data_IF_367025600366
#
_entry.id   IF_367025600366
#
_cell.length_a   1.000
_cell.length_b   1.000
_cell.length_c   1.000
_cell.angle_alpha   90.00
_cell.angle_beta   90.00
_cell.angle_gamma   90.00
#
_symmetry.space_group_name_H-M   'P 1'
#
loop_
_entity.id
_entity.type
_entity.pdbx_description
1 polymer ?
#
# COMPACT_ATOMS: atom_id res chain seq x y z
N UNK A 1 12.23 -3.82 -21.40
CA UNK A 1 12.57 -5.55 -21.43
C UNK A 1 13.97 -5.96 -20.03
N UNK A 2 13.84 -6.82 -19.69
CA UNK A 2 14.97 -7.17 -19.00
C UNK A 2 15.75 -8.50 -20.09
N UNK A 3 17.14 -7.98 -19.55
CA UNK A 3 18.28 -8.43 -20.44
C UNK A 3 18.74 -9.86 -19.30
N UNK A 4 19.03 -11.18 -19.47
CA UNK A 4 19.68 -12.13 -18.32
C UNK A 4 20.69 -12.38 -19.36
N UNK A 5 22.15 -12.24 -18.62
CA UNK A 5 23.12 -12.67 -19.11
C UNK A 5 23.34 -14.24 -19.39
N UNK A 6 24.23 -14.32 -19.73
CA UNK A 6 24.66 -15.87 -20.56
C UNK A 6 24.97 -16.60 -18.27
N UNK A 7 24.49 -18.15 -18.56
CA UNK A 7 24.64 -18.79 -17.37
C UNK A 7 25.06 -19.75 -17.83
N UNK A 8 25.85 -20.96 -16.84
CA UNK A 8 26.42 -21.89 -17.03
C UNK A 8 25.53 -23.22 -18.14
N UNK A 9 24.94 -22.71 -17.87
CA UNK A 9 23.26 -24.27 -18.71
C UNK A 9 23.01 -23.04 -20.24
N UNK A 10 23.37 -21.75 -20.05
CA UNK A 10 22.71 -20.95 -21.33
C UNK A 10 23.59 -19.98 -21.46
N UNK A 11 23.87 -20.59 -22.92
CA UNK A 11 25.67 -19.94 -23.82
C UNK A 11 25.30 -18.27 -24.30
N UNK A 12 23.60 -17.88 -24.30
CA UNK A 12 23.43 -16.78 -25.21
C UNK A 12 22.65 -15.77 -23.71
N UNK A 13 22.86 -14.85 -24.10
CA UNK A 13 21.79 -13.80 -23.59
C UNK A 13 20.79 -13.38 -24.06
N UNK A 14 19.57 -13.51 -22.86
CA UNK A 14 18.18 -13.52 -23.58
C UNK A 14 17.88 -11.98 -23.04
N UNK A 15 16.75 -11.69 -24.03
CA UNK A 15 16.00 -10.62 -24.48
C UNK A 15 14.04 -11.43 -23.86
N UNK A 16 13.94 -10.57 -22.34
CA UNK A 16 12.36 -10.84 -21.94
C UNK A 16 12.02 -9.81 -22.22
N UNK A 17 10.81 -9.83 -23.39
CA UNK A 17 9.87 -8.53 -23.43
C UNK A 17 9.17 -8.25 -22.64
N UNK A 18 8.33 -7.22 -22.16
CA UNK A 18 7.05 -7.23 -21.79
C UNK A 18 6.45 -7.00 -22.95
N UNK A 19 5.26 -7.86 -22.94
CA UNK A 19 3.90 -7.86 -23.87
C UNK A 19 3.08 -6.95 -23.29
N UNK A 20 3.32 -6.12 -22.18
CA UNK A 20 1.89 -5.05 -21.81
C UNK A 20 1.96 -3.97 -22.85
N UNK A 21 0.76 -4.19 -23.45
CA UNK A 21 0.33 -3.30 -24.12
C UNK A 21 0.03 -1.26 -23.70
N UNK A 22 -0.38 -1.49 -22.58
CA UNK A 22 -0.50 -0.36 -21.98
C UNK A 22 0.73 0.43 -21.73
N UNK A 23 2.12 -0.19 -21.69
CA UNK A 23 3.32 0.35 -21.56
C UNK A 23 3.32 1.69 -22.65
N UNK A 24 4.02 2.98 -22.36
CA UNK A 24 4.32 3.90 -23.13
C UNK A 24 4.86 3.48 -24.20
N UNK A 25 4.37 3.79 -25.63
CA UNK A 25 4.53 3.57 -26.58
C UNK A 25 4.17 2.41 -27.31
N UNK A 26 3.25 1.45 -26.55
CA UNK A 26 2.26 0.76 -27.02
C UNK A 26 1.32 0.48 -27.66
N UNK A 27 0.13 0.15 -28.36
CA UNK A 27 -1.12 0.32 -28.74
C UNK A 27 -1.94 0.77 -27.86
N UNK A 28 -1.88 0.48 -26.57
CA UNK A 28 -3.27 0.99 -25.59
C UNK A 28 -2.63 1.64 -24.29
N UNK A 29 -1.52 1.97 -24.72
CA UNK A 29 -0.57 3.18 -23.98
C UNK A 29 -1.99 4.23 -22.86
N UNK A 30 -1.47 4.21 -21.55
CA UNK A 30 -1.73 4.59 -20.59
C UNK A 30 -1.00 5.59 -19.56
N UNK A 31 -0.93 6.31 -19.60
CA UNK A 31 -0.16 7.64 -19.12
C UNK A 31 0.38 7.17 -17.40
N UNK A 32 0.67 6.95 -16.65
CA UNK A 32 1.55 6.57 -15.56
C UNK A 32 1.44 4.89 -15.21
N UNK A 33 1.40 4.12 -16.34
CA UNK A 33 1.32 2.69 -16.13
C UNK A 33 3.03 2.59 -15.99
N UNK A 34 3.48 1.60 -15.00
CA UNK A 34 4.74 1.01 -14.43
C UNK A 34 4.95 -0.06 -14.95
N UNK A 35 4.05 -1.54 -15.29
CA UNK A 35 4.02 -2.28 -15.53
C UNK A 35 2.52 -3.27 -15.85
N UNK A 36 2.53 -4.93 -15.83
CA UNK A 36 2.20 -5.14 -15.58
C UNK A 36 2.34 -6.83 -16.32
N UNK A 37 1.49 -7.76 -16.64
CA UNK A 37 1.23 -8.95 -16.99
C UNK A 37 -0.30 -9.01 -17.72
N UNK A 38 0.25 -9.79 -18.87
CA UNK A 38 -1.14 -10.11 -20.31
C UNK A 38 -1.19 -11.67 -19.91
N UNK A 39 -2.34 -12.26 -20.11
CA UNK A 39 -2.29 -13.84 -19.75
C UNK A 39 -3.67 -13.83 -21.20
N UNK A 40 -3.54 -15.32 -21.33
CA UNK A 40 -4.80 -15.98 -22.09
C UNK A 40 -4.36 -17.00 -22.16
N UNK A 41 -5.89 -17.92 -21.71
CA UNK A 41 -6.23 -19.54 -22.24
C UNK A 41 -7.33 -19.54 -22.35
N UNK A 42 -7.89 -20.86 -23.40
CA UNK A 42 -8.87 -20.75 -23.63
C UNK A 42 -10.28 -20.96 -22.78
N UNK A 43 -9.97 -21.10 -21.75
CA UNK A 43 -10.55 -21.36 -20.17
C UNK A 43 -10.92 -20.13 -19.67
N UNK A 44 -9.69 -19.83 -19.18
CA UNK A 44 -9.75 -18.49 -18.36
C UNK A 44 -9.78 -17.18 -19.19
N UNK A 45 -10.01 -16.88 -20.43
CA UNK A 45 -10.07 -16.14 -21.68
C UNK A 45 -8.91 -15.14 -21.61
N UNK A 46 -8.90 -13.87 -22.03
CA UNK A 46 -7.99 -12.78 -21.90
C UNK A 46 -8.09 -12.49 -20.31
N UNK A 47 -7.02 -12.14 -19.54
CA UNK A 47 -6.67 -11.66 -18.17
C UNK A 47 -5.45 -10.54 -18.33
N UNK A 48 -5.73 -9.62 -17.58
CA UNK A 48 -4.72 -8.40 -17.16
C UNK A 48 -4.29 -7.90 -16.12
N UNK A 49 -3.30 -8.03 -15.44
CA UNK A 49 -2.71 -7.13 -14.55
C UNK A 49 -1.98 -6.61 -15.04
N UNK A 50 -2.32 -4.91 -14.25
CA UNK A 50 -1.75 -3.58 -14.25
C UNK A 50 -1.24 -3.08 -13.25
N UNK A 51 -0.45 -2.52 -13.02
CA UNK A 51 0.44 -1.41 -11.88
C UNK A 51 0.55 0.10 -12.93
N UNK A 52 -0.31 0.93 -11.98
CA UNK A 52 -0.28 2.26 -12.60
C UNK A 52 -0.12 3.27 -11.20
N UNK A 53 0.73 4.61 -11.46
CA UNK A 53 0.50 5.27 -11.09
C UNK A 53 0.26 6.95 -11.36
N UNK A 54 -0.33 7.54 -10.19
CA UNK A 54 -0.60 9.16 -10.44
C UNK A 54 0.01 9.64 -9.62
N UNK A 55 0.13 10.90 -9.48
CA UNK A 55 0.45 12.00 -8.55
C UNK A 55 -0.22 11.81 -7.24
N UNK A 56 -1.50 11.37 -6.93
CA UNK A 56 -2.06 11.17 -5.65
C UNK A 56 -2.13 9.83 -5.49
N UNK A 57 -1.68 8.94 -6.20
CA UNK A 57 -2.13 7.15 -5.85
C UNK A 57 -1.18 6.34 -7.02
N UNK A 58 -1.42 5.19 -6.45
CA UNK A 58 -0.87 3.61 -6.90
C UNK A 58 -1.54 2.51 -6.69
N UNK A 59 -2.35 2.33 -8.43
CA UNK A 59 -3.40 1.76 -8.86
C UNK A 59 -2.86 -0.18 -8.77
N UNK A 60 -3.49 -1.02 -8.84
CA UNK A 60 -3.39 -2.31 -9.23
C UNK A 60 -4.58 -2.43 -10.13
N UNK A 61 -4.87 -2.80 -11.09
CA UNK A 61 -6.22 -3.37 -11.84
C UNK A 61 -5.77 -5.08 -12.24
N UNK A 62 -6.97 -5.39 -11.91
CA UNK A 62 -7.47 -6.87 -12.03
C UNK A 62 -7.93 -7.07 -12.83
N UNK A 63 -7.87 -7.80 -14.07
CA UNK A 63 -9.34 -8.18 -15.06
C UNK A 63 -8.97 -9.27 -15.36
N UNK A 64 -10.53 -10.19 -15.31
CA UNK A 64 -10.23 -11.89 -15.69
C UNK A 64 -11.41 -11.84 -16.21
N UNK A 65 -11.30 -12.65 -17.81
CA UNK A 65 -12.03 -13.54 -18.51
C UNK A 65 -12.86 -12.29 -19.03
N UNK A 66 -12.50 -11.05 -19.23
CA UNK A 66 -12.96 -10.13 -20.08
C UNK A 66 -13.87 -10.58 -21.44
N UNK A 67 -14.87 -10.01 -21.74
CA UNK A 67 -15.61 -9.89 -22.75
C UNK A 67 -15.22 -8.69 -23.65
N UNK A 68 -15.13 -8.13 -23.26
CA UNK A 68 -15.30 -6.09 -23.74
C UNK A 68 -13.63 -5.94 -24.31
N UNK A 69 -12.75 -6.89 -23.59
CA UNK A 69 -11.01 -6.59 -24.23
C UNK A 69 -10.74 -5.57 -22.83
N UNK A 70 -9.32 -7.04 -22.16
CA UNK A 70 -9.30 -6.97 -21.24
C UNK A 70 -8.81 -5.39 -20.88
N UNK A 71 -7.80 -4.53 -22.20
CA UNK A 71 -7.42 -3.80 -22.15
C UNK A 71 -8.10 -2.32 -22.11
N UNK A 72 -9.87 -2.37 -22.80
CA UNK A 72 -10.38 -1.22 -22.20
C UNK A 72 -11.11 -1.47 -20.56
N UNK A 73 -11.50 -2.32 -20.41
CA UNK A 73 -11.62 -2.97 -18.94
C UNK A 73 -10.94 -2.23 -17.98
N UNK A 74 -9.59 -2.42 -18.10
CA UNK A 74 -8.14 -1.95 -17.20
C UNK A 74 -8.34 0.02 -17.12
N UNK A 75 -8.30 0.25 -18.78
CA UNK A 75 -8.49 1.26 -18.69
C UNK A 75 -9.40 1.99 -17.94
N UNK A 76 -10.87 1.63 -18.28
CA UNK A 76 -12.46 2.13 -17.13
C UNK A 76 -11.90 1.94 -15.81
N UNK A 77 -10.96 0.72 -15.38
CA UNK A 77 -11.48 0.60 -13.95
C UNK A 77 -10.01 1.79 -13.53
N UNK A 78 -8.87 2.17 -14.32
CA UNK A 78 -8.06 2.97 -13.84
C UNK A 78 -8.47 4.01 -13.70
N UNK A 79 -9.45 4.61 -14.66
CA UNK A 79 -9.92 5.90 -14.94
C UNK A 79 -11.11 6.03 -13.82
N UNK A 80 -11.67 4.91 -13.27
CA UNK A 80 -12.35 4.96 -11.90
C UNK A 80 -11.55 5.18 -11.05
N UNK A 81 -10.22 4.86 -10.74
CA UNK A 81 -9.92 4.48 -9.25
C UNK A 81 -8.99 5.98 -9.31
N UNK A 82 -8.60 6.73 -9.85
CA UNK A 82 -7.72 7.97 -9.96
C UNK A 82 -8.82 8.83 -9.74
N UNK A 83 -9.57 8.93 -10.76
CA UNK A 83 -10.67 9.95 -10.63
C UNK A 83 -11.83 10.50 -9.11
N UNK A 84 -11.71 8.54 -8.57
CA UNK A 84 -12.14 8.94 -7.33
C UNK A 84 -12.29 8.47 -6.06
N UNK A 85 -10.54 8.43 -6.11
CA UNK A 85 -10.08 8.56 -4.92
C UNK A 85 -8.75 8.75 -5.05
N UNK A 86 -8.28 9.41 -3.58
CA UNK A 86 -6.88 10.24 -3.53
C UNK A 86 -5.64 9.24 -2.26
N UNK A 87 -5.03 9.62 -2.79
CA UNK A 87 -3.90 8.89 -1.13
C UNK A 87 -3.90 10.36 -0.40
N UNK A 88 -4.58 10.17 1.07
CA UNK A 88 -4.33 11.74 1.64
C UNK A 88 -3.51 11.23 3.02
N UNK A 89 -2.33 12.20 2.97
CA UNK A 89 -1.58 11.62 4.37
C UNK A 89 -2.53 12.15 5.73
N UNK A 90 -2.40 11.08 6.97
CA UNK A 90 -3.11 11.12 7.76
C UNK A 90 -2.55 12.14 8.86
N UNK A 91 -3.10 13.73 8.61
CA UNK A 91 -3.13 14.66 9.64
C UNK A 91 -3.17 14.38 11.31
N UNK A 92 -2.39 14.96 12.20
CA UNK A 92 -2.98 14.74 13.60
C UNK A 92 -2.47 12.95 13.93
N UNK A 93 -1.02 12.27 13.48
CA UNK A 93 -0.46 11.52 13.34
C UNK A 93 0.71 11.66 14.27
N UNK A 94 0.98 11.67 15.33
CA UNK A 94 2.07 11.86 16.31
C UNK A 94 3.16 10.90 15.85
N UNK A 95 4.23 11.60 15.51
CA UNK A 95 5.30 10.63 15.28
C UNK A 95 5.83 9.96 16.50
N UNK A 96 5.86 10.36 17.80
CA UNK A 96 5.63 9.53 18.76
C UNK A 96 4.65 9.34 19.53
N UNK A 97 4.35 8.38 20.05
CA UNK A 97 3.45 7.88 21.42
C UNK A 97 3.69 7.19 22.37
N UNK A 98 3.24 7.72 23.68
CA UNK A 98 3.59 7.31 24.76
C UNK A 98 1.86 6.94 25.30
N UNK A 99 1.86 5.96 26.49
CA UNK A 99 1.30 5.97 27.12
C UNK A 99 -0.21 7.09 27.69
N UNK A 100 0.50 7.80 27.78
CA UNK A 100 0.05 9.07 28.64
C UNK A 100 -0.99 10.10 27.10
N UNK A 101 -0.50 9.81 25.77
CA UNK A 101 -0.90 9.91 24.62
C UNK A 101 -1.97 9.43 23.71
N UNK A 102 -2.53 8.57 25.17
CA UNK A 102 -4.04 7.43 24.15
C UNK A 102 -4.59 7.70 25.25
N UNK A 103 -5.65 8.51 26.15
CA UNK A 103 -6.43 8.67 27.12
C UNK A 103 -7.31 7.42 26.88
N UNK A 104 -7.83 6.81 25.50
CA UNK A 104 -8.80 5.88 25.44
C UNK A 104 -8.35 4.65 25.54
N UNK A 105 -6.92 4.19 24.87
CA UNK A 105 -6.67 2.89 24.74
C UNK A 105 -5.84 2.57 26.10
N UNK A 106 -5.68 3.81 27.52
CA UNK A 106 -5.07 2.82 28.50
C UNK A 106 -5.28 1.05 28.77
N UNK A 107 -5.75 0.61 28.17
CA UNK A 107 -6.35 -0.67 28.37
C UNK A 107 -5.55 -1.68 27.76
N UNK A 108 -4.98 -0.88 26.63
CA UNK A 108 -4.56 -1.86 25.38
C UNK A 108 -2.48 -1.73 25.76
N UNK A 109 -2.46 -0.54 26.33
CA UNK A 109 -0.85 -0.39 26.88
C UNK A 109 -1.04 -0.08 28.63
N UNK A 110 -1.90 -1.41 29.28
CA UNK A 110 -2.35 -1.54 30.57
C UNK A 110 -1.38 -2.35 30.97
N UNK A 111 -0.62 -2.99 30.33
CA UNK A 111 0.53 -4.12 31.11
C UNK A 111 2.15 -3.71 30.74
N UNK A 112 2.10 -2.37 29.52
CA UNK A 112 3.47 -1.64 29.29
C UNK A 112 3.99 -0.79 30.73
N UNK A 113 5.21 -0.84 30.39
CA UNK A 113 5.68 0.54 31.35
C UNK A 113 5.39 2.49 30.67
N UNK A 114 4.61 2.64 31.82
CA UNK A 114 4.04 4.35 31.39
C UNK A 114 5.58 5.13 30.89
N UNK A 115 7.21 4.66 30.58
CA UNK A 115 7.96 5.27 29.88
C UNK A 115 7.94 4.66 28.55
N UNK A 116 7.47 3.56 28.07
CA UNK A 116 7.52 3.43 26.67
C UNK A 116 7.30 4.12 25.92
N UNK A 117 8.19 4.04 24.86
CA UNK A 117 7.71 4.69 23.65
C UNK A 117 7.88 4.32 22.39
N UNK A 118 6.80 4.59 21.63
CA UNK A 118 6.21 4.41 19.98
C UNK A 118 6.79 5.24 19.14
N UNK A 119 7.59 4.95 17.99
CA UNK A 119 8.04 6.15 17.30
C UNK A 119 7.73 5.72 15.34
N UNK A 120 7.07 6.08 14.96
CA UNK A 120 7.19 5.88 13.30
C UNK A 120 8.04 6.32 12.72
N UNK A 121 8.36 5.33 11.26
CA UNK A 121 9.64 6.21 10.71
C UNK A 121 9.13 6.52 9.13
N UNK A 122 7.02 6.63 9.28
CA UNK A 122 6.82 7.00 8.19
C UNK A 122 5.39 7.68 8.17
N UNK A 123 5.57 8.79 7.59
CA UNK A 123 3.89 9.46 7.32
C UNK A 123 2.74 8.72 7.47
N UNK A 124 1.86 8.40 7.80
CA UNK A 124 0.76 7.30 7.34
C UNK A 124 -0.22 7.94 6.77
N UNK A 125 -0.51 6.84 5.39
CA UNK A 125 -1.20 7.85 4.54
C UNK A 125 -2.26 6.92 4.24
N UNK A 126 -3.28 7.37 3.85
CA UNK A 126 -4.82 6.56 3.36
C UNK A 126 -5.80 6.62 2.37
N UNK A 127 -6.33 5.85 1.46
CA UNK A 127 -6.82 5.96 0.64
C UNK A 127 -8.31 6.26 0.86
N UNK A 128 -8.71 7.42 0.51
CA UNK A 128 -10.41 7.89 0.46
C UNK A 128 -10.45 7.95 -0.68
N UNK A 129 -12.27 8.15 -0.94
CA UNK A 129 -13.16 8.40 -2.22
C UNK A 129 -12.80 10.52 -1.72
N UNK A 130 -11.95 10.97 -2.93
CA UNK A 130 -12.18 12.01 -3.18
C UNK A 130 -12.90 12.86 -2.47
N UNK A 131 -11.95 13.50 -2.22
CA UNK A 131 -13.17 15.62 -1.12
C UNK A 131 -13.24 14.48 0.29
N UNK A 132 -13.13 13.30 0.54
CA UNK A 132 -13.08 13.36 2.26
C UNK A 132 -12.11 13.58 2.62
N UNK A 133 -12.11 13.59 4.18
CA UNK A 133 -11.01 14.67 5.42
C UNK A 133 -11.11 13.37 5.88
N UNK A 134 -9.58 13.17 6.20
CA UNK A 134 -8.79 12.61 7.28
C UNK A 134 -9.39 12.72 8.53
N UNK A 135 -10.09 13.38 9.04
CA UNK A 135 -10.60 14.41 10.57
C UNK A 135 -11.96 12.79 10.09
N UNK A 136 -12.63 12.29 8.79
CA UNK A 136 -13.60 11.77 9.23
C UNK A 136 -13.82 10.02 9.49
N UNK A 137 -12.20 9.87 9.74
CA UNK A 137 -11.85 8.71 9.77
C UNK A 137 -11.95 7.84 11.54
N UNK A 138 -12.25 7.12 11.60
CA UNK A 138 -11.96 6.00 12.85
C UNK A 138 -10.80 5.81 13.19
N UNK A 139 -10.31 5.51 14.76
CA UNK A 139 -9.07 5.08 14.70
C UNK A 139 -9.32 3.57 15.47
N UNK A 140 -8.96 2.57 15.23
CA UNK A 140 -8.46 1.94 16.34
C UNK A 140 -7.26 1.46 16.67
N UNK A 141 -6.74 0.72 17.64
CA UNK A 141 -5.33 0.91 17.88
C UNK A 141 -5.03 -0.85 18.47
N UNK A 142 -4.25 -1.52 18.26
CA UNK A 142 -3.85 -2.96 18.32
C UNK A 142 -2.30 -2.81 19.16
N UNK A 143 -1.69 -3.80 19.62
CA UNK A 143 -0.53 -4.22 20.03
C UNK A 143 -0.40 -5.77 19.64
N UNK A 144 0.90 -5.60 18.93
CA UNK A 144 0.75 -6.88 18.80
C UNK A 144 2.97 -7.26 18.52
N UNK A 145 3.44 -8.06 18.59
CA UNK A 145 4.56 -8.90 18.88
C UNK A 145 5.31 -8.68 17.42
N UNK A 146 6.34 -8.07 17.36
CA UNK A 146 6.98 -8.06 16.36
C UNK A 146 7.88 -9.39 16.03
N UNK A 147 8.98 -9.90 15.04
CA UNK A 147 9.45 -11.48 14.56
C UNK A 147 10.59 -11.39 15.94
N UNK A 148 11.34 -10.55 16.55
CA UNK A 148 11.76 -10.34 17.66
C UNK A 148 11.13 -10.30 18.86
N UNK A 149 9.78 -10.50 18.93
CA UNK A 149 9.07 -10.24 20.32
C UNK A 149 8.76 -8.91 20.80
N UNK A 150 9.27 -8.18 20.43
CA UNK A 150 9.49 -6.72 20.64
C UNK A 150 7.49 -5.88 20.26
N UNK A 151 7.18 -5.44 21.15
CA UNK A 151 5.74 -4.50 20.95
C UNK A 151 5.69 -3.95 19.71
N UNK A 152 4.74 -3.79 19.12
CA UNK A 152 4.39 -3.55 17.56
C UNK A 152 3.06 -2.32 18.07
N UNK A 153 2.58 -1.40 17.91
CA UNK A 153 2.03 -0.58 18.15
C UNK A 153 1.12 -0.35 16.42
N UNK A 154 0.02 -0.42 16.39
CA UNK A 154 -0.42 -0.47 14.98
C UNK A 154 -1.88 0.46 15.39
N UNK A 155 -1.93 1.43 14.36
CA UNK A 155 -3.06 2.15 14.31
C UNK A 155 -3.89 2.02 13.03
N UNK A 156 -5.25 1.74 12.94
CA UNK A 156 -5.66 0.97 11.89
C UNK A 156 -6.54 2.05 11.17
N UNK A 157 -6.76 2.77 10.46
CA UNK A 157 -7.92 3.97 9.99
C UNK A 157 -8.88 3.33 9.35
N UNK A 158 -10.64 3.04 9.48
CA UNK A 158 -11.41 2.58 9.15
C UNK A 158 -12.50 4.39 8.63
N UNK A 159 -12.93 3.79 7.46
CA UNK A 159 -13.71 4.96 6.75
C UNK A 159 -14.90 3.99 6.20
N UNK A 160 -16.46 4.01 6.91
CA UNK A 160 -17.57 3.80 6.46
C UNK A 160 -17.38 2.06 6.33
N UNK A 161 -16.84 1.67 7.92
CA UNK A 161 -16.35 0.00 8.60
C UNK A 161 -15.35 -0.24 6.98
N UNK A 162 -14.50 0.30 6.68
CA UNK A 162 -13.86 -0.36 5.62
C UNK A 162 -12.46 -0.05 5.98
N UNK A 163 -11.60 -0.87 6.22
CA UNK A 163 -9.75 -0.36 6.10
C UNK A 163 -9.38 0.45 5.03
N UNK A 164 -8.76 1.84 5.42
CA UNK A 164 -8.77 2.52 4.37
C UNK A 164 -7.05 2.71 4.67
N UNK A 165 -6.28 2.26 5.51
CA UNK A 165 -4.81 2.56 6.17
C UNK A 165 -4.31 2.09 7.25
N UNK A 166 -3.13 2.12 7.68
CA UNK A 166 -2.62 1.66 8.79
C UNK A 166 -1.27 2.59 9.20
N UNK A 167 -0.90 2.86 10.77
CA UNK A 167 0.49 3.61 10.74
C UNK A 167 0.97 2.03 11.45
N UNK A 168 1.88 2.38 11.70
CA UNK A 168 2.68 1.06 12.99
C UNK A 168 4.37 2.01 13.28
N UNK A 169 4.15 2.06 15.07
CA UNK A 169 5.11 2.06 15.81
C UNK A 169 5.35 1.01 16.26
N UNK A 170 7.03 1.60 16.15
CA UNK A 170 7.90 0.61 16.81
C UNK A 170 8.52 0.92 18.22
N UNK A 171 8.90 0.29 19.10
CA UNK A 171 9.17 0.62 20.57
C UNK A 171 10.72 1.28 20.05
N UNK A 172 11.44 2.13 21.02
CA UNK A 172 12.25 2.69 20.37
C UNK A 172 13.17 2.87 21.67
N UNK A 173 12.48 2.94 22.78
CA UNK A 173 13.28 3.42 24.20
C UNK A 173 13.09 3.46 25.06
N UNK A 174 12.96 2.95 26.31
CA UNK A 174 12.52 3.62 27.54
C UNK A 174 13.18 5.18 27.59
N UNK A 175 12.26 5.75 28.29
CA UNK A 175 12.67 7.56 28.61
C UNK A 175 13.40 7.64 29.58
N UNK A 176 13.38 6.38 30.97
CA UNK A 176 14.43 6.33 31.84
C UNK A 176 15.87 6.21 31.21
N UNK A 177 15.64 5.90 29.91
CA UNK A 177 17.27 5.73 29.62
C UNK A 177 17.93 7.02 28.82
N UNK A 178 17.36 8.37 28.80
CA UNK A 178 17.61 9.24 28.28
C UNK A 178 18.04 10.33 29.62
N UNK A 179 18.10 10.15 30.58
CA UNK A 179 18.04 10.65 31.77
C UNK A 179 19.71 10.49 32.37
N UNK A 180 20.55 9.51 32.23
CA UNK A 180 21.65 8.98 32.21
C UNK A 180 22.60 9.84 31.81
#
# INVERSE_FOLDING_TARGET
YYESPPTDKVAATRYLLNHHKKMKGQTYAYDGVLGGEAGYTEVAGNTLVTYAKNDNAYLVSVVLQSVNGAYSDTKALLDYGFNNFSRTAVKDLPSKITRHLLPAEKYILKDYKDDMLFETRRTASVSLPSGVDSNALEKTYSITKNPAGLPLLTVTYTYNDHVVGSARYYQTKLLSDQLL
#
